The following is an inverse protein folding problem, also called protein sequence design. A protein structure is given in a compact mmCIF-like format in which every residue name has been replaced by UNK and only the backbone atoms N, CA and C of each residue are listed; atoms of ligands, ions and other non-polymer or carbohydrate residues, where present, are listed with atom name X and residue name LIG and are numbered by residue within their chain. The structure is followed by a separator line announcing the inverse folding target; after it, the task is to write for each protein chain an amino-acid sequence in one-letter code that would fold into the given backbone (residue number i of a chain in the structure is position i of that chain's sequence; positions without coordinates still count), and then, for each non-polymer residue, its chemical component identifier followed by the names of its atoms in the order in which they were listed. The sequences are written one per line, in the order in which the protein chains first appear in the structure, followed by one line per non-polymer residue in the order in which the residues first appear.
data_IF_035539877802
#
_entry.id   IF_035539877802
#
_cell.length_a   1.000
_cell.length_b   1.000
_cell.length_c   1.000
_cell.angle_alpha   90.00
_cell.angle_beta   90.00
_cell.angle_gamma   90.00
#
_symmetry.space_group_name_H-M   'P 1'
#
loop_
_entity.id
_entity.type
_entity.pdbx_description
1 polymer ?
#
# COMPACT_ATOMS: atom_id res chain seq x y z
N UNK A 1 -25.83 3.49 8.95
CA UNK A 1 -25.75 2.37 9.43
C UNK A 1 -23.80 2.51 9.91
N UNK A 2 -23.27 2.11 10.71
CA UNK A 2 -21.73 2.16 11.06
C UNK A 2 -21.14 1.24 10.13
N UNK A 3 -20.16 1.39 9.48
CA UNK A 3 -19.15 0.78 9.07
C UNK A 3 -18.85 -0.25 9.80
N UNK A 4 -18.48 -0.17 10.58
CA UNK A 4 -17.91 -0.87 11.76
C UNK A 4 -18.93 -2.20 12.39
N UNK A 5 -20.07 -2.14 12.04
CA UNK A 5 -21.37 -3.36 12.03
C UNK A 5 -21.23 -4.10 10.80
N UNK A 6 -20.75 -3.69 9.45
CA UNK A 6 -20.61 -4.60 8.66
C UNK A 6 -19.98 -6.26 9.05
N UNK A 7 -20.54 -7.29 8.47
CA UNK A 7 -19.91 -8.53 8.84
C UNK A 7 -18.61 -8.83 8.15
N UNK A 8 -17.88 -9.76 8.40
CA UNK A 8 -16.55 -9.97 7.33
C UNK A 8 -17.17 -11.11 6.56
N UNK A 9 -15.93 -10.23 5.38
CA UNK A 9 -16.72 -11.08 4.00
C UNK A 9 -15.67 -12.65 3.89
N UNK A 10 -14.63 -12.68 4.49
CA UNK A 10 -14.21 -13.90 4.52
C UNK A 10 -14.10 -14.67 5.89
N UNK A 11 -13.33 -13.95 6.97
CA UNK A 11 -13.04 -14.29 8.18
C UNK A 11 -14.55 -14.78 8.90
N UNK A 12 -14.44 -15.79 10.08
CA UNK A 12 -15.43 -15.89 10.50
C UNK A 12 -14.92 -14.53 11.74
N UNK A 13 -16.01 -15.09 12.67
CA UNK A 13 -16.03 -14.09 13.88
C UNK A 13 -14.98 -14.63 14.54
N UNK A 14 -14.97 -16.18 15.20
CA UNK A 14 -13.98 -16.92 15.46
C UNK A 14 -12.85 -16.49 15.04
N UNK A 15 -12.15 -16.35 13.70
CA UNK A 15 -10.71 -16.20 13.06
C UNK A 15 -10.64 -14.53 13.27
N UNK A 16 -11.71 -13.35 13.19
CA UNK A 16 -11.31 -12.12 13.17
C UNK A 16 -10.81 -12.20 14.23
N UNK A 17 -11.84 -12.78 15.83
CA UNK A 17 -10.99 -12.57 17.10
C UNK A 17 -9.51 -13.23 17.36
N UNK A 18 -8.89 -13.91 16.75
CA UNK A 18 -7.80 -14.92 16.80
C UNK A 18 -6.83 -13.56 16.35
N UNK A 19 -6.88 -13.57 14.90
CA UNK A 19 -6.03 -12.71 14.05
C UNK A 19 -6.24 -11.35 15.20
N UNK A 20 -7.24 -10.67 15.38
CA UNK A 20 -7.22 -9.37 16.03
C UNK A 20 -6.05 -9.53 17.46
N UNK A 21 -6.51 -10.65 18.11
CA UNK A 21 -6.10 -10.79 18.78
C UNK A 21 -3.92 -11.04 19.20
N UNK A 22 -3.75 -11.35 17.97
CA UNK A 22 -2.39 -11.63 17.03
C UNK A 22 -1.72 -10.39 16.75
N UNK A 23 -2.90 -9.41 15.97
CA UNK A 23 -1.78 -8.14 15.63
C UNK A 23 -2.37 -7.39 16.83
N UNK A 24 -2.90 -7.17 17.59
CA UNK A 24 -3.08 -6.44 18.90
C UNK A 24 -1.49 -7.10 19.92
N UNK A 25 -0.95 -7.84 19.64
CA UNK A 25 0.10 -8.12 20.66
C UNK A 25 1.01 -7.51 19.81
N UNK A 26 1.09 -7.97 18.13
CA UNK A 26 2.33 -7.47 17.75
C UNK A 26 2.25 -5.60 17.05
N UNK A 27 1.06 -4.99 17.49
CA UNK A 27 0.82 -3.75 17.73
C UNK A 27 -0.05 -3.18 18.36
N UNK A 28 0.14 -3.09 19.83
CA UNK A 28 -0.21 -2.33 20.39
C UNK A 28 -0.80 -1.25 21.15
N UNK A 29 -2.17 -0.89 21.64
CA UNK A 29 -2.11 0.58 21.98
C UNK A 29 -1.47 0.88 22.97
N UNK A 30 -1.01 1.85 23.42
CA UNK A 30 0.05 2.52 24.31
C UNK A 30 -0.22 4.08 24.61
N UNK A 31 0.52 4.82 24.91
CA UNK A 31 0.04 6.00 25.49
C UNK A 31 0.70 7.09 24.60
N UNK A 32 0.96 6.26 23.60
CA UNK A 32 2.17 6.84 22.08
C UNK A 32 0.89 6.84 21.12
N UNK A 33 -0.13 6.08 20.88
CA UNK A 33 -0.66 5.40 19.87
C UNK A 33 -2.12 4.57 20.00
N UNK A 34 -2.95 4.36 19.32
CA UNK A 34 -3.76 3.43 18.92
C UNK A 34 -3.21 2.00 18.43
N UNK A 35 -3.71 0.92 18.69
CA UNK A 35 -3.28 -0.39 18.88
C UNK A 35 -4.10 -0.90 17.28
N UNK A 36 -3.55 -2.35 16.75
CA UNK A 36 -3.54 -2.66 15.79
C UNK A 36 -5.29 -3.04 15.52
N UNK A 37 -6.10 -3.30 16.46
CA UNK A 37 -7.28 -3.47 16.01
C UNK A 37 -8.05 -1.95 15.86
N UNK A 38 -7.98 -1.09 16.73
CA UNK A 38 -8.62 0.67 16.82
C UNK A 38 -7.86 1.15 15.15
N UNK A 39 -6.66 0.85 14.81
CA UNK A 39 -6.27 1.33 13.22
C UNK A 39 -7.33 0.62 12.07
N UNK A 40 -7.82 -1.22 12.46
CA UNK A 40 -8.84 -1.49 11.71
C UNK A 40 -8.21 -2.33 11.14
N UNK A 41 -6.83 -3.18 11.17
CA UNK A 41 -6.07 -3.87 10.52
C UNK A 41 -6.55 -5.47 10.19
N UNK A 42 -7.55 -5.80 10.91
CA UNK A 42 -8.32 -7.00 10.70
C UNK A 42 -9.21 -6.80 9.66
N UNK A 43 -9.69 -5.68 9.55
CA UNK A 43 -10.57 -5.84 8.47
C UNK A 43 -9.79 -5.39 7.17
N UNK A 44 -8.36 -4.69 7.23
CA UNK A 44 -7.69 -5.16 5.86
C UNK A 44 -7.21 -6.04 5.70
N UNK A 45 -6.78 -7.16 6.40
CA UNK A 45 -6.60 -8.57 6.28
C UNK A 45 -8.10 -9.21 5.61
N UNK A 46 -9.17 -8.71 5.80
CA UNK A 46 -10.45 -9.79 5.55
C UNK A 46 -10.82 -8.86 4.14
N UNK A 47 -10.80 -7.68 3.93
CA UNK A 47 -10.71 -7.24 2.09
C UNK A 47 -9.81 -7.75 1.85
N UNK A 48 -8.67 -8.03 2.31
CA UNK A 48 -7.14 -8.38 1.38
C UNK A 48 -7.60 -9.91 0.67
N UNK A 49 -7.98 -10.58 1.83
CA UNK A 49 -8.27 -12.10 1.64
C UNK A 49 -10.10 -12.38 0.84
N UNK A 50 -10.66 -11.18 0.74
CA UNK A 50 -11.80 -11.10 -0.59
C UNK A 50 -11.27 -11.05 -2.06
N UNK A 51 -10.24 -10.24 -1.81
CA UNK A 51 -9.39 -10.18 -3.14
C UNK A 51 -8.20 -10.31 -3.70
N UNK A 52 -7.12 -9.85 -3.77
CA UNK A 52 -5.37 -10.10 -4.44
C UNK A 52 -5.30 -10.85 -3.52
N UNK A 53 -5.75 -11.41 -2.34
CA UNK A 53 -5.35 -12.70 -1.61
C UNK A 53 -5.54 -13.97 -1.26
N UNK A 54 -6.94 -14.21 -1.93
CA UNK A 54 -7.89 -15.20 -1.66
C UNK A 54 -7.04 -16.55 -1.75
N UNK A 55 -6.31 -16.71 -2.46
CA UNK A 55 -5.85 -17.92 -2.88
C UNK A 55 -4.74 -18.08 -1.02
N UNK A 56 -4.52 -17.21 -0.48
CA UNK A 56 -3.97 -17.45 1.62
C UNK A 56 -4.63 -18.29 2.09
N UNK A 57 -6.50 -17.85 1.99
CA UNK A 57 -7.31 -18.20 2.34
C UNK A 57 -7.34 -19.57 3.54
N UNK A 58 -6.93 -20.61 2.75
CA UNK A 58 -6.74 -21.67 3.48
C UNK A 58 -5.83 -21.83 4.07
N UNK A 59 -4.30 -21.27 4.20
CA UNK A 59 -3.20 -20.53 5.15
C UNK A 59 -3.66 -20.14 6.14
N UNK A 60 -4.44 -18.78 6.14
CA UNK A 60 -5.16 -18.28 7.24
C UNK A 60 -5.87 -19.28 8.10
N UNK A 61 -6.99 -19.91 7.81
CA UNK A 61 -8.03 -20.89 8.04
C UNK A 61 -7.36 -22.01 9.14
N UNK A 62 -6.15 -22.52 8.42
CA UNK A 62 -5.42 -23.30 9.28
C UNK A 62 -4.68 -22.91 10.16
N UNK A 63 -4.01 -21.78 9.82
CA UNK A 63 -2.83 -21.60 10.71
C UNK A 63 -3.56 -20.75 12.44
N UNK A 64 -4.73 -20.20 11.46
CA UNK A 64 -5.70 -19.46 13.64
C UNK A 64 -6.11 -20.52 13.68
N UNK A 65 -6.47 -21.82 13.39
CA UNK A 65 -7.21 -22.70 14.27
C UNK A 65 -6.15 -23.72 14.49
N UNK A 66 -5.02 -23.93 14.01
CA UNK A 66 -3.76 -24.49 14.88
C UNK A 66 -3.02 -23.49 15.55
N UNK A 67 -2.99 -22.61 15.74
CA UNK A 67 -2.61 -21.28 17.05
C UNK A 67 -3.67 -21.81 18.66
N UNK A 68 -4.97 -21.95 17.83
CA UNK A 68 -6.06 -21.96 18.69
C UNK A 68 -6.29 -23.26 19.60
N UNK A 69 -5.89 -23.95 19.05
CA UNK A 69 -6.19 -25.47 19.03
C UNK A 69 -4.71 -25.51 20.16
N UNK A 70 -3.74 -25.25 19.86
CA UNK A 70 -2.35 -25.05 20.54
C UNK A 70 -2.23 -24.68 21.59
N UNK A 71 -3.11 -23.57 21.89
CA UNK A 71 -3.49 -22.61 23.20
C UNK A 71 -3.85 -23.81 24.29
N UNK A 72 -5.55 -24.18 23.48
CA UNK A 72 -6.49 -24.90 24.02
C UNK A 72 -5.15 -25.66 24.98
N UNK A 73 -4.83 -26.73 24.15
CA UNK A 73 -3.61 -28.00 24.66
C UNK A 73 -3.34 -27.55 25.65
N UNK A 74 -2.59 -26.24 25.89
CA UNK A 74 -1.75 -25.38 26.85
C UNK A 74 -2.02 -24.77 28.19
N UNK A 75 -3.18 -24.37 27.74
CA UNK A 75 -4.16 -23.39 28.73
C UNK A 75 -5.27 -23.26 29.02
N UNK A 76 -5.68 -24.70 28.42
CA UNK A 76 -7.23 -24.96 28.53
C UNK A 76 -8.40 -23.84 28.12
N UNK A 77 -7.77 -22.65 26.90
CA UNK A 77 -8.20 -21.56 26.69
C UNK A 77 -8.07 -21.58 25.10
N UNK A 78 -8.88 -20.64 24.57
CA UNK A 78 -8.49 -20.31 23.27
C UNK A 78 -7.78 -18.86 23.14
N UNK A 79 -6.90 -19.16 21.88
CA UNK A 79 -5.49 -17.98 21.61
C UNK A 79 -6.02 -16.56 22.53
N UNK A 80 -7.06 -16.16 21.80
CA UNK A 80 -8.08 -15.03 22.30
C UNK A 80 -8.38 -14.84 23.18
N UNK A 81 -8.53 -15.31 24.17
CA UNK A 81 -9.00 -15.82 25.37
C UNK A 81 -7.68 -15.24 26.64
N UNK A 82 -6.63 -15.78 26.29
CA UNK A 82 -5.15 -15.94 26.89
C UNK A 82 -5.20 -14.93 27.46
N UNK A 83 -4.45 -14.45 28.53
CA UNK A 83 -3.53 -12.92 29.08
C UNK A 83 -2.75 -12.14 28.13
N UNK A 84 -2.26 -11.39 28.16
CA UNK A 84 -1.22 -10.59 27.09
C UNK A 84 -0.17 -11.48 27.13
N UNK A 85 0.76 -12.16 28.41
CA UNK A 85 1.95 -12.25 28.44
C UNK A 85 1.55 -14.07 28.04
N UNK A 86 0.47 -14.97 28.28
CA UNK A 86 0.43 -16.31 27.47
C UNK A 86 0.38 -15.97 26.07
N UNK A 87 -0.37 -14.85 25.44
CA UNK A 87 -0.64 -14.63 23.79
C UNK A 87 1.20 -14.06 23.55
N UNK A 88 1.72 -13.38 24.15
CA UNK A 88 3.27 -13.36 23.53
C UNK A 88 4.27 -14.44 23.37
N UNK A 89 4.23 -15.68 24.71
CA UNK A 89 4.76 -16.57 25.00
C UNK A 89 4.75 -17.54 23.59
N UNK A 90 3.33 -17.80 23.15
CA UNK A 90 2.64 -18.62 21.63
C UNK A 90 2.85 -17.71 20.53
N UNK A 91 2.96 -16.63 20.81
CA UNK A 91 3.59 -15.91 19.23
C UNK A 91 5.17 -15.89 18.82
N UNK A 92 5.86 -16.03 20.09
CA UNK A 92 7.30 -16.45 20.19
C UNK A 92 7.43 -17.64 19.85
N UNK A 93 6.48 -19.00 20.38
CA UNK A 93 6.91 -20.29 19.82
C UNK A 93 6.50 -20.28 18.79
N UNK A 94 5.54 -19.64 17.66
CA UNK A 94 4.91 -19.16 16.93
C UNK A 94 5.88 -18.95 15.21
N UNK A 95 6.86 -17.65 16.35
CA UNK A 95 7.73 -17.13 15.32
C UNK A 95 9.51 -18.00 15.03
N UNK A 96 9.27 -18.76 16.53
CA UNK A 96 10.81 -19.60 16.83
C UNK A 96 10.19 -21.17 15.85
N UNK A 97 9.06 -21.21 15.28
CA UNK A 97 8.70 -22.67 14.78
C UNK A 97 8.90 -23.52 15.64
N UNK A 98 8.35 -23.70 17.09
CA UNK A 98 8.42 -24.43 17.80
C UNK A 98 6.79 -24.85 18.50
N UNK A 99 6.08 -24.85 18.07
CA UNK A 99 4.67 -24.96 18.25
C UNK A 99 4.58 -26.50 18.07
N UNK A 100 4.41 -27.63 19.01
CA UNK A 100 4.47 -28.99 18.38
C UNK A 100 2.77 -29.09 18.04
N UNK A 101 2.95 -30.52 17.38
CA UNK A 101 1.97 -30.73 16.87
C UNK A 101 1.59 -29.75 15.21
N UNK A 102 2.14 -29.16 15.54
CA UNK A 102 1.70 -27.93 14.18
C UNK A 102 2.17 -28.90 12.61
N UNK A 103 1.30 -28.41 11.71
CA UNK A 103 1.24 -29.63 10.52
C UNK A 103 1.28 -28.32 9.10
N UNK A 104 0.58 -27.47 8.99
CA UNK A 104 0.09 -26.50 7.61
C UNK A 104 -0.33 -25.64 7.93
N UNK A 105 0.02 -24.47 7.55
CA UNK A 105 1.08 -23.78 6.90
C UNK A 105 2.52 -23.87 7.75
N UNK A 106 3.26 -23.87 6.94
CA UNK A 106 4.85 -23.69 8.24
C UNK A 106 4.89 -22.67 9.23
N UNK A 107 5.12 -23.02 10.23
CA UNK A 107 4.86 -21.89 11.51
C UNK A 107 5.31 -20.42 11.36
N UNK A 108 6.79 -20.54 11.19
CA UNK A 108 7.35 -18.86 10.94
C UNK A 108 7.27 -18.53 9.63
N UNK A 109 7.01 -19.06 8.33
CA UNK A 109 6.05 -18.45 7.62
C UNK A 109 5.16 -17.54 7.52
N UNK A 110 4.31 -18.38 8.33
CA UNK A 110 2.57 -18.08 8.64
C UNK A 110 3.48 -17.00 9.74
N UNK A 111 3.90 -16.68 10.68
CA UNK A 111 4.09 -15.34 11.33
C UNK A 111 4.89 -14.35 10.51
N UNK A 112 5.84 -14.49 9.49
CA UNK A 112 6.21 -13.90 8.16
C UNK A 112 4.83 -13.06 8.19
N UNK A 113 3.83 -13.69 7.52
CA UNK A 113 2.76 -13.63 6.51
C UNK A 113 1.80 -12.55 7.20
N UNK A 114 1.35 -13.09 8.87
CA UNK A 114 0.71 -12.37 9.50
C UNK A 114 1.34 -10.83 9.93
N UNK A 115 2.79 -11.14 9.86
CA UNK A 115 3.78 -9.82 10.21
C UNK A 115 3.28 -8.74 9.00
N UNK A 116 3.79 -8.83 8.01
CA UNK A 116 3.80 -8.57 6.69
C UNK A 116 2.05 -7.84 6.35
N UNK A 117 0.85 -8.92 6.78
CA UNK A 117 -0.49 -8.05 6.19
C UNK A 117 -0.56 -7.16 7.37
N UNK A 118 -0.48 -7.40 8.42
CA UNK A 118 -0.26 -6.13 9.92
C UNK A 118 0.40 -4.87 9.33
N UNK A 119 1.41 -5.46 8.64
CA UNK A 119 2.02 -3.83 8.02
C UNK A 119 1.46 -2.97 7.06
N UNK A 120 0.45 -4.02 6.19
CA UNK A 120 0.12 -2.98 5.54
C UNK A 120 -1.65 -2.54 5.66
N UNK A 121 -2.03 -3.60 6.72
CA UNK A 121 -3.41 -2.73 7.41
C UNK A 121 -3.00 -1.83 8.30
N UNK A 122 -1.60 -1.45 8.94
CA UNK A 122 -1.34 -0.52 9.51
C UNK A 122 -1.12 1.11 8.60
N UNK A 123 -0.41 0.45 7.46
CA UNK A 123 0.10 1.91 6.81
C UNK A 123 -0.12 1.70 5.72
N UNK A 124 -0.92 1.00 4.81
CA UNK A 124 -1.49 1.26 3.60
C UNK A 124 -2.44 2.39 3.73
N UNK A 125 -3.19 2.48 2.17
CA UNK A 125 -3.93 3.59 1.97
C UNK A 125 -5.93 3.18 2.81
N UNK A 126 -6.45 4.01 3.75
CA UNK A 126 -7.51 3.48 4.21
C UNK A 126 -8.93 3.41 3.50
N UNK A 127 -8.65 3.19 1.90
CA UNK A 127 -9.25 2.53 0.86
C UNK A 127 -9.22 1.07 1.00
N UNK A 128 -8.19 0.38 1.46
CA UNK A 128 -8.72 -1.02 1.36
C UNK A 128 -8.83 -1.49 3.24
N UNK A 129 -9.17 -0.60 3.86
CA UNK A 129 -9.76 -1.08 4.86
C UNK A 129 -9.23 -1.03 6.43
N UNK A 130 -7.97 -1.14 6.11
CA UNK A 130 -6.89 -0.65 7.33
C UNK A 130 -6.86 0.77 7.51
N UNK A 131 -5.72 1.42 8.53
CA UNK A 131 -4.95 2.44 8.61
C UNK A 131 -6.32 3.31 8.57
N UNK A 132 -7.55 2.88 9.37
CA UNK A 132 -8.70 3.77 9.99
C UNK A 132 -8.51 5.42 10.04
N UNK A 133 -8.97 6.50 9.51
CA UNK A 133 -8.75 7.53 9.59
C UNK A 133 -7.67 8.00 9.32
N UNK A 134 -6.48 7.32 8.93
CA UNK A 134 -5.03 7.57 8.62
C UNK A 134 -4.51 7.65 10.22
N UNK A 135 -5.01 6.71 10.90
CA UNK A 135 -4.57 6.86 12.19
C UNK A 135 -2.75 5.97 12.44
N UNK A 136 -2.64 4.96 11.66
CA UNK A 136 -0.91 4.81 11.48
C UNK A 136 -0.08 5.56 10.28
N UNK A 137 -0.95 6.39 9.96
CA UNK A 137 0.18 7.95 9.23
C UNK A 137 0.11 8.69 10.58
N UNK A 138 -0.88 8.89 10.81
CA UNK A 138 -0.84 10.26 12.54
C UNK A 138 0.91 9.52 13.34
N UNK A 139 0.66 7.67 13.46
CA UNK A 139 1.73 7.61 14.30
C UNK A 139 3.08 7.95 13.78
N UNK A 140 3.21 7.59 12.23
CA UNK A 140 4.47 7.58 11.45
C UNK A 140 5.00 9.04 11.03
N UNK A 141 4.31 10.08 11.15
CA UNK A 141 4.22 11.31 10.49
C UNK A 141 4.12 11.48 9.16
N UNK A 142 3.37 10.53 8.88
CA UNK A 142 3.40 10.14 7.22
C UNK A 142 2.66 11.51 6.36
N UNK A 143 2.53 11.83 5.51
CA UNK A 143 1.72 12.60 5.13
C UNK A 143 0.41 12.12 4.17
N UNK A 144 0.51 11.03 4.12
CA UNK A 144 0.04 10.44 2.78
C UNK A 144 0.18 11.13 1.77
N UNK A 145 -0.61 10.46 0.53
CA UNK A 145 -0.84 10.67 -0.36
C UNK A 145 -0.67 12.08 -1.37
N UNK A 146 0.55 12.02 -1.95
CA UNK A 146 0.33 13.60 -2.57
C UNK A 146 1.15 13.50 -4.12
N UNK A 147 0.18 13.90 -4.83
CA UNK A 147 0.61 14.15 -6.08
C UNK A 147 1.94 15.05 -6.96
N UNK A 148 2.31 15.88 -6.10
CA UNK A 148 3.26 16.98 -6.36
C UNK A 148 3.73 17.60 -5.26
N UNK A 149 5.19 17.64 -5.31
CA UNK A 149 5.63 18.77 -4.21
C UNK A 149 6.17 19.70 -5.18
N UNK A 150 5.67 20.93 -4.66
CA UNK A 150 6.64 22.58 -4.84
C UNK A 150 8.15 22.31 -4.96
N UNK A 151 8.78 23.15 -5.46
CA UNK A 151 10.15 23.28 -5.72
C UNK A 151 10.76 23.00 -4.97
N UNK A 152 10.22 24.30 -3.25
CA UNK A 152 11.03 24.50 -2.18
C UNK A 152 10.71 22.69 -1.51
N UNK A 153 9.86 22.33 -1.50
CA UNK A 153 9.94 20.79 -0.52
C UNK A 153 10.20 19.68 -1.46
N UNK A 154 10.89 19.41 -2.55
CA UNK A 154 11.52 18.96 -3.53
C UNK A 154 12.80 18.88 -3.12
N UNK A 155 13.47 20.05 -2.31
CA UNK A 155 14.77 20.55 -1.95
C UNK A 155 15.37 20.85 -1.03
N UNK A 156 14.08 20.35 0.25
CA UNK A 156 13.95 20.31 1.45
C UNK A 156 14.55 19.32 2.25
N UNK A 157 16.06 19.68 2.98
CA UNK A 157 16.71 18.15 3.98
C UNK A 157 16.15 17.82 4.84
N UNK A 158 14.50 18.81 5.12
CA UNK A 158 14.09 17.96 6.35
C UNK A 158 12.71 17.39 5.90
N UNK A 159 12.11 15.99 6.37
CA UNK A 159 10.95 15.25 5.66
C UNK A 159 9.64 16.27 5.18
N UNK A 160 9.02 16.31 4.27
CA UNK A 160 7.79 17.27 4.10
C UNK A 160 6.91 16.68 4.77
N UNK A 161 6.27 17.19 5.83
CA UNK A 161 4.97 16.63 6.51
C UNK A 161 3.84 17.56 5.91
N UNK A 162 3.74 18.26 5.12
CA UNK A 162 2.50 18.79 4.48
C UNK A 162 1.79 19.49 5.54
N UNK A 163 2.54 20.90 6.36
CA UNK A 163 1.54 21.26 7.45
C UNK A 163 0.88 20.31 8.35
N UNK A 164 1.02 19.30 8.76
CA UNK A 164 -0.02 18.00 9.13
C UNK A 164 -1.29 17.11 8.45
N UNK A 165 -1.02 18.06 7.09
CA UNK A 165 -2.43 17.73 6.30
C UNK A 165 -1.98 16.34 6.08
N UNK A 166 -3.27 15.35 5.92
CA UNK A 166 -3.14 13.55 5.80
C UNK A 166 -4.09 13.43 4.63
N UNK A 167 -3.33 12.82 3.06
CA UNK A 167 -4.71 12.88 2.42
C UNK A 167 -4.87 11.06 2.25
N UNK A 168 -5.59 10.82 2.02
CA UNK A 168 -5.80 9.21 1.49
C UNK A 168 -5.84 9.17 -0.23
N UNK A 169 -5.83 8.34 -0.90
CA UNK A 169 -6.20 7.97 -2.10
C UNK A 169 -7.51 8.79 -2.67
N UNK A 170 -8.76 8.57 -2.10
CA UNK A 170 -10.12 8.63 -1.81
C UNK A 170 -9.72 10.27 -1.67
N UNK A 171 -9.26 11.57 -1.26
CA UNK A 171 -9.19 12.34 -0.92
C UNK A 171 -8.78 12.92 -2.20
N UNK A 172 -7.68 12.75 -3.14
CA UNK A 172 -6.98 13.08 -4.01
C UNK A 172 -7.86 12.39 -5.29
N UNK A 173 -8.80 11.47 -5.71
CA UNK A 173 -9.22 10.66 -6.53
C UNK A 173 -9.78 11.82 -7.37
N UNK A 174 -10.37 12.54 -7.25
CA UNK A 174 -11.20 13.66 -7.75
C UNK A 174 -10.17 14.97 -8.84
N UNK A 175 -8.75 14.88 -8.01
CA UNK A 175 -7.72 15.71 -8.74
C UNK A 175 -7.01 14.91 -9.57
N UNK A 176 -7.14 13.56 -9.62
CA UNK A 176 -6.42 12.47 -10.60
C UNK A 176 -6.94 12.60 -11.18
N UNK A 177 -8.00 12.51 -11.14
CA UNK A 177 -9.41 12.68 -12.46
C UNK A 177 -9.72 14.16 -13.41
N UNK A 178 -9.18 14.56 -12.99
CA UNK A 178 -9.48 16.20 -13.03
C UNK A 178 -8.15 16.59 -13.72
N UNK A 179 -6.95 16.38 -13.79
CA UNK A 179 -5.59 16.52 -13.94
C UNK A 179 -5.80 15.96 -15.67
N UNK A 180 -6.00 17.11 -16.52
CA UNK A 180 -5.24 17.49 -17.74
C UNK A 180 -6.56 16.81 -19.36
N UNK A 181 -7.43 17.70 -19.48
CA UNK A 181 -7.97 17.79 -21.05
C UNK A 181 -6.39 18.40 -21.34
N UNK A 182 -6.02 16.98 -22.30
CA UNK A 182 -4.95 18.18 -23.63
C UNK A 182 -5.82 18.66 -24.75
N UNK A 183 -5.37 19.95 -25.15
CA UNK A 183 -5.73 20.54 -26.19
C UNK A 183 -4.66 20.07 -27.09
N UNK A 184 -5.50 18.71 -28.06
CA UNK A 184 -4.59 17.99 -29.31
C UNK A 184 -4.14 19.56 -29.76
N UNK A 185 -2.97 18.86 -30.01
CA UNK A 185 -2.47 20.02 -31.21
C UNK A 185 -3.21 19.42 -32.89
N UNK A 186 -3.70 20.51 -33.15
CA UNK A 186 -4.16 20.34 -34.34
C UNK A 186 -2.93 19.49 -35.28
N UNK A 187 -3.32 18.31 -35.52
CA UNK A 187 -2.61 17.59 -36.78
C UNK A 187 -1.33 16.76 -36.30
N UNK A 188 -0.98 17.06 -35.30
CA UNK A 188 0.12 15.95 -34.35
C UNK A 188 -0.14 15.19 -33.57
N UNK A 189 0.58 14.06 -34.71
CA UNK A 189 0.79 12.35 -34.26
C UNK A 189 1.93 12.33 -33.17
N UNK A 190 1.70 12.20 -31.96
CA UNK A 190 2.95 11.82 -31.23
C UNK A 190 3.52 10.66 -32.16
N UNK A 191 3.02 9.49 -32.49
CA UNK A 191 2.67 8.20 -32.24
C UNK A 191 4.19 8.22 -33.45
N UNK A 192 3.74 8.82 -34.56
CA UNK A 192 4.20 9.13 -36.01
C UNK A 192 5.78 9.24 -36.15
N UNK A 193 6.35 9.97 -34.75
CA UNK A 193 7.80 11.09 -34.93
C UNK A 193 7.47 12.12 -35.85
N UNK A 194 8.38 13.45 -35.03
CA UNK A 194 8.17 14.68 -36.04
C UNK A 194 8.27 14.68 -37.42
N UNK A 195 9.40 13.43 -37.76
CA UNK A 195 10.03 13.62 -39.00
C UNK A 195 11.35 12.72 -38.98
N UNK A 196 11.53 12.16 -39.87
CA UNK A 196 12.72 11.18 -40.10
C UNK A 196 14.06 11.89 -39.63
N UNK A 197 14.83 11.68 -38.44
CA UNK A 197 15.83 12.30 -38.16
C UNK A 197 16.94 13.50 -38.58
N UNK A 198 17.07 14.69 -38.37
CA UNK A 198 17.57 15.61 -39.61
C UNK A 198 19.23 15.44 -39.67
N UNK A 199 20.02 15.07 -40.60
CA UNK A 199 20.89 14.70 -41.38
C UNK A 199 22.43 15.28 -40.36
N UNK A 200 21.55 16.93 -39.54
CA UNK A 200 22.41 17.38 -38.80
C UNK A 200 21.62 17.63 -37.74
N UNK A 201 22.00 17.49 -36.55
CA UNK A 201 21.33 18.20 -34.96
C UNK A 201 22.19 18.74 -33.80
N UNK A 202 22.13 19.69 -33.66
CA UNK A 202 22.61 20.42 -32.24
C UNK A 202 23.10 19.58 -31.20
N UNK A 203 21.94 18.93 -30.58
CA UNK A 203 22.15 17.98 -29.67
C UNK A 203 21.06 16.71 -29.86
N UNK A 204 21.50 15.54 -29.87
CA UNK A 204 21.01 14.28 -29.68
C UNK A 204 20.73 13.73 -28.30
N UNK A 205 19.48 13.37 -28.04
CA UNK A 205 18.84 13.34 -26.75
C UNK A 205 18.57 11.77 -26.85
N UNK A 206 19.22 10.84 -25.71
CA UNK A 206 18.64 9.25 -25.83
C UNK A 206 17.46 9.32 -24.53
N UNK A 207 16.27 8.72 -24.90
CA UNK A 207 15.57 8.23 -23.51
C UNK A 207 14.67 9.86 -23.63
N UNK A 208 13.69 9.91 -23.99
CA UNK A 208 12.60 11.32 -23.87
C UNK A 208 11.73 11.05 -22.68
N UNK A 209 11.73 10.14 -21.68
CA UNK A 209 10.94 10.61 -20.85
C UNK A 209 11.19 11.58 -19.85
N UNK A 210 10.86 11.37 -18.43
CA UNK A 210 10.63 12.57 -17.53
C UNK A 210 11.79 13.53 -17.44
N UNK A 211 12.84 13.16 -17.36
CA UNK A 211 14.00 14.10 -17.63
C UNK A 211 14.19 14.80 -19.02
N UNK A 212 14.34 13.57 -20.48
CA UNK A 212 14.05 14.24 -21.68
C UNK A 212 13.94 14.87 -21.95
N UNK A 213 11.98 15.15 -21.93
CA UNK A 213 10.79 15.65 -22.45
C UNK A 213 10.86 17.19 -21.30
N UNK A 214 11.47 17.33 -20.50
CA UNK A 214 11.64 18.47 -19.44
C UNK A 214 12.40 19.77 -20.40
N UNK A 215 13.72 18.94 -20.52
CA UNK A 215 15.01 19.53 -21.66
C UNK A 215 14.98 20.18 -23.06
N UNK A 216 14.23 19.02 -23.32
CA UNK A 216 14.31 19.11 -25.13
C UNK A 216 13.75 20.58 -25.64
N UNK A 217 12.15 20.69 -25.01
CA UNK A 217 11.77 22.37 -25.35
C UNK A 217 12.31 23.48 -25.03
N UNK A 218 13.19 23.17 -23.58
CA UNK A 218 14.31 24.30 -23.44
C UNK A 218 15.24 24.93 -24.41
N UNK A 219 15.92 23.46 -24.98
CA UNK A 219 17.28 23.74 -25.86
C UNK A 219 16.37 23.71 -27.47
N UNK A 220 15.12 23.33 -27.37
CA UNK A 220 14.16 23.87 -28.64
C UNK A 220 13.73 25.26 -28.83
N UNK A 221 14.03 26.00 -27.47
CA UNK A 221 13.63 27.26 -27.26
C UNK A 221 14.48 28.04 -27.43
N UNK A 222 15.62 27.44 -27.13
CA UNK A 222 16.99 28.39 -27.90
C UNK A 222 17.43 28.61 -28.65
N UNK A 223 16.86 27.35 -29.54
CA UNK A 223 17.37 27.74 -31.25
C UNK A 223 17.88 26.50 -31.82
N UNK A 224 18.08 25.32 -30.82
CA UNK A 224 18.72 24.39 -31.10
C UNK A 224 17.97 23.56 -32.17
N UNK A 225 18.30 22.61 -33.12
CA UNK A 225 17.79 21.20 -33.15
C UNK A 225 18.23 20.05 -32.87
N UNK A 226 17.18 19.91 -32.09
CA UNK A 226 17.49 18.76 -30.48
C UNK A 226 16.55 17.51 -31.62
N UNK A 227 17.14 16.27 -31.22
CA UNK A 227 16.93 15.01 -31.92
C UNK A 227 16.47 14.35 -30.77
N UNK A 228 15.33 13.79 -30.35
CA UNK A 228 15.26 12.80 -29.02
C UNK A 228 14.96 11.25 -29.95
N UNK A 229 15.79 10.58 -29.10
CA UNK A 229 15.57 9.05 -29.79
C UNK A 229 15.25 8.29 -28.31
N UNK A 230 13.72 7.70 -28.37
CA UNK A 230 12.89 6.78 -27.36
C UNK A 230 12.60 5.63 -27.60
N UNK A 231 13.09 4.73 -27.20
CA UNK A 231 12.61 3.43 -26.90
C UNK A 231 11.32 2.57 -27.14
N UNK A 232 10.28 3.68 -25.96
CA UNK A 232 9.19 3.21 -26.04
C UNK A 232 8.02 4.09 -27.13
N UNK A 233 6.74 3.47 -27.15
CA UNK A 233 6.17 4.32 -27.82
C UNK A 233 5.67 5.94 -26.91
N UNK A 234 4.88 6.45 -27.94
CA UNK A 234 3.80 7.81 -26.98
C UNK A 234 3.06 7.56 -26.10
N UNK A 235 2.97 7.82 -24.79
CA UNK A 235 1.89 7.37 -23.95
C UNK A 235 1.10 8.78 -23.51
N UNK A 236 -0.07 8.32 -23.85
CA UNK A 236 -0.90 8.76 -23.89
C UNK A 236 -1.47 9.07 -22.49
N UNK A 237 -2.03 9.87 -21.57
CA UNK A 237 -2.36 10.35 -20.34
C UNK A 237 -3.43 9.57 -19.43
N UNK A 238 -3.88 8.89 -20.04
CA UNK A 238 -4.92 7.96 -19.58
C UNK A 238 -4.23 6.51 -19.18
N UNK A 239 -3.53 6.33 -19.72
CA UNK A 239 -2.54 5.27 -19.58
C UNK A 239 -1.59 5.28 -18.01
N UNK A 240 -1.65 7.09 -17.90
CA UNK A 240 -1.13 6.64 -16.59
C UNK A 240 -1.97 6.85 -15.02
N UNK A 241 -3.38 6.55 -15.67
CA UNK A 241 -4.50 6.35 -14.40
C UNK A 241 -3.90 5.68 -13.27
N UNK A 242 -3.97 5.61 -12.38
CA UNK A 242 -3.79 4.92 -10.87
C UNK A 242 -5.00 3.82 -11.61
N UNK A 243 -4.41 2.26 -11.56
CA UNK A 243 -5.72 0.84 -11.98
C UNK A 243 -6.43 1.06 -10.52
N UNK A 244 -5.48 1.13 -9.21
CA UNK A 244 -5.96 1.21 -8.00
C UNK A 244 -7.18 2.23 -7.49
N UNK A 245 -7.41 2.79 -8.38
CA UNK A 245 -9.05 3.84 -8.78
C UNK A 245 -10.32 2.71 -9.54
N UNK A 246 -9.81 2.09 -9.67
CA UNK A 246 -11.01 1.40 -11.21
C UNK A 246 -11.89 0.86 -10.16
N UNK A 247 -13.07 0.73 -9.77
CA UNK A 247 -14.46 0.53 -9.61
C UNK A 247 -14.44 -1.13 -10.41
#
# INVERSE_FOLDING_TARGET
MDESDAPFLVLSASEAAIAGAVFERMFPADVHGPGAQEIGAVMYLDRALAGAYAHLIPDYRSGLAMLDSASRLRHDHGFAELDAHEQDAMLRDLELGTIPGWMVPEQRPFFELLRAHLQEGLFGDPLYGGNLDKLGWRVLGHPGVWLENSAEENLSPEPVTKAGRLQSLADVAGALRHHFPESAIPGFDPQRGAAPPAKHADVVMIGVGGAGGFIAPMLAKAGLNVVGLEAGPWWQRDEFQPDELRA
#
